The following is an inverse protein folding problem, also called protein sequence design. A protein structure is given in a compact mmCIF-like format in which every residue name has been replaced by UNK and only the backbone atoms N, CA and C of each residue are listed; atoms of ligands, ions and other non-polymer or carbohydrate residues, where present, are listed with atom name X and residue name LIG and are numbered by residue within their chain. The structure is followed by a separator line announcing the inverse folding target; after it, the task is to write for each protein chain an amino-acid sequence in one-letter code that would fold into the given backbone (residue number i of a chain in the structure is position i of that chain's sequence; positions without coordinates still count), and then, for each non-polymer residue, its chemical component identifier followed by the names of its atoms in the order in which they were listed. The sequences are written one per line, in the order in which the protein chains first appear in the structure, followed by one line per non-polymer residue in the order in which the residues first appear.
data_IF_448048293010
#
_entry.id   IF_448048293010
#
_cell.length_a   1.000
_cell.length_b   1.000
_cell.length_c   1.000
_cell.angle_alpha   90.00
_cell.angle_beta   90.00
_cell.angle_gamma   90.00
#
_symmetry.space_group_name_H-M   'P 1'
#
loop_
_entity.id
_entity.type
_entity.pdbx_description
1 polymer ?
#
# COMPACT_ATOMS: atom_id res chain seq x y z
N UNK A 1 -29.31 -17.56 -34.41
CA UNK A 1 -27.69 -16.76 -34.57
C UNK A 1 -27.22 -15.78 -33.67
N UNK A 2 -26.15 -16.74 -33.13
CA UNK A 2 -25.64 -16.00 -31.90
C UNK A 2 -24.78 -14.91 -32.68
N UNK A 3 -24.49 -14.07 -32.00
CA UNK A 3 -23.84 -12.28 -32.19
C UNK A 3 -22.49 -12.62 -31.32
N UNK A 4 -21.33 -13.36 -31.60
CA UNK A 4 -20.11 -13.74 -30.65
C UNK A 4 -19.84 -11.70 -31.00
N UNK A 5 -20.15 -11.23 -29.80
CA UNK A 5 -19.56 -9.99 -29.05
C UNK A 5 -17.68 -10.06 -29.28
N UNK A 6 -17.01 -9.91 -30.26
CA UNK A 6 -15.98 -9.57 -29.96
C UNK A 6 -15.31 -8.88 -28.88
N UNK A 7 -15.50 -9.19 -28.06
CA UNK A 7 -14.95 -8.04 -26.56
C UNK A 7 -13.07 -7.79 -26.66
N UNK A 8 -12.48 -6.98 -27.57
CA UNK A 8 -11.79 -6.64 -27.37
C UNK A 8 -11.61 -6.07 -25.84
N UNK A 9 -10.08 -6.88 -25.53
CA UNK A 9 -9.73 -6.55 -24.10
C UNK A 9 -9.09 -4.81 -24.26
N UNK A 10 -9.56 -3.98 -23.08
CA UNK A 10 -9.59 -2.49 -23.09
C UNK A 10 -7.86 -2.32 -23.29
N UNK A 11 -7.11 -1.27 -24.10
CA UNK A 11 -5.84 -0.86 -24.10
C UNK A 11 -5.43 0.02 -23.19
N UNK A 12 -4.79 0.00 -22.21
CA UNK A 12 -4.07 1.16 -21.21
C UNK A 12 -2.76 1.06 -22.18
N UNK A 13 -1.89 2.40 -21.64
CA UNK A 13 -0.70 2.85 -21.55
C UNK A 13 0.22 2.23 -20.47
N UNK A 14 1.13 1.86 -20.94
CA UNK A 14 2.26 1.15 -20.00
C UNK A 14 3.56 1.90 -20.06
N UNK A 15 4.12 2.77 -18.79
CA UNK A 15 3.10 3.41 -17.82
C UNK A 15 2.01 4.21 -18.11
N UNK A 16 1.15 4.35 -17.32
CA UNK A 16 0.07 5.35 -17.16
C UNK A 16 0.55 6.89 -17.24
N UNK A 17 -0.02 7.55 -17.80
CA UNK A 17 0.02 9.14 -18.13
C UNK A 17 -0.88 9.60 -17.15
N UNK A 18 -0.13 10.02 -16.13
CA UNK A 18 -0.72 10.97 -15.06
C UNK A 18 -0.73 12.33 -15.41
N UNK A 19 -1.81 13.01 -15.01
CA UNK A 19 -2.94 12.63 -14.30
C UNK A 19 -3.97 12.17 -15.14
N UNK A 20 -4.64 11.29 -14.38
CA UNK A 20 -5.45 9.96 -15.33
C UNK A 20 -6.95 10.93 -15.23
N UNK A 21 -7.58 11.14 -16.82
CA UNK A 21 -8.77 12.01 -16.63
C UNK A 21 -10.30 11.22 -15.82
N UNK A 22 -11.14 10.97 -15.89
CA UNK A 22 -12.52 10.59 -15.12
C UNK A 22 -12.78 9.66 -16.12
N UNK A 23 -13.02 9.50 -17.38
CA UNK A 23 -13.49 8.45 -18.64
C UNK A 23 -12.67 7.84 -18.13
N UNK A 24 -10.90 7.73 -17.99
CA UNK A 24 -10.13 6.73 -18.19
C UNK A 24 -10.00 6.06 -16.97
N UNK A 25 -10.13 6.58 -15.82
CA UNK A 25 -10.46 5.68 -14.59
C UNK A 25 -11.50 5.03 -14.61
N UNK A 26 -12.53 5.51 -15.08
CA UNK A 26 -13.42 4.73 -15.06
C UNK A 26 -13.75 3.47 -16.20
N UNK A 27 -13.01 3.97 -16.92
CA UNK A 27 -12.36 2.33 -17.88
C UNK A 27 -11.42 1.20 -17.31
N UNK A 28 -10.98 1.89 -16.81
CA UNK A 28 -9.86 1.07 -15.40
C UNK A 28 -10.38 0.27 -14.36
N UNK A 29 -11.38 0.67 -13.81
CA UNK A 29 -12.45 0.47 -12.72
C UNK A 29 -13.34 -0.19 -13.27
N UNK A 30 -13.80 -0.42 -14.56
CA UNK A 30 -15.05 -1.45 -15.14
C UNK A 30 -13.94 -2.65 -15.83
N UNK A 31 -12.48 -2.33 -16.16
CA UNK A 31 -11.56 -3.34 -16.54
C UNK A 31 -11.35 -4.75 -15.49
N UNK A 32 -11.05 -3.41 -14.11
CA UNK A 32 -10.27 -4.60 -13.43
C UNK A 32 -11.42 -4.70 -12.48
N UNK A 33 -12.81 -4.58 -12.17
CA UNK A 33 -13.61 -5.39 -11.17
C UNK A 33 -13.76 -6.55 -11.29
N UNK A 34 -13.76 -7.33 -12.54
CA UNK A 34 -14.05 -8.78 -12.60
C UNK A 34 -12.89 -9.76 -12.45
N UNK A 35 -11.21 -9.00 -12.32
CA UNK A 35 -10.11 -9.82 -12.45
C UNK A 35 -9.67 -10.03 -11.15
N UNK A 36 -9.27 -11.32 -10.78
CA UNK A 36 -8.48 -11.95 -9.55
C UNK A 36 -7.47 -11.23 -8.67
N UNK A 37 -7.44 -10.73 -7.60
CA UNK A 37 -6.53 -10.15 -6.80
C UNK A 37 -4.86 -10.35 -7.54
N UNK A 38 -4.31 -11.22 -7.69
CA UNK A 38 -2.99 -11.60 -8.81
C UNK A 38 -3.22 -10.61 -10.15
N UNK A 39 -4.41 -10.93 -10.92
CA UNK A 39 -4.30 -10.17 -12.14
C UNK A 39 -4.59 -8.59 -11.93
N UNK A 40 -4.72 -8.20 -10.97
CA UNK A 40 -5.20 -6.89 -10.15
C UNK A 40 -3.48 -5.84 -9.80
N UNK A 41 -3.17 -6.93 -9.27
CA UNK A 41 -1.66 -6.60 -9.03
C UNK A 41 -0.92 -6.87 -10.27
N UNK A 42 -0.51 -8.01 -10.73
CA UNK A 42 0.17 -7.78 -11.93
C UNK A 42 0.03 -6.45 -13.21
N UNK A 43 -1.32 -5.93 -12.80
CA UNK A 43 -1.99 -5.19 -13.64
C UNK A 43 -1.06 -3.84 -13.48
N UNK A 44 -1.23 -3.76 -11.66
CA UNK A 44 -0.47 -2.45 -11.40
C UNK A 44 0.84 -2.31 -11.76
N UNK A 45 1.98 -3.67 -11.16
CA UNK A 45 2.69 -3.72 -11.42
C UNK A 45 3.06 -3.21 -12.81
N UNK A 46 2.79 -3.56 -13.99
CA UNK A 46 2.83 -3.05 -15.60
C UNK A 46 2.48 -1.77 -15.78
N UNK A 47 1.70 -1.05 -15.33
CA UNK A 47 0.67 0.45 -15.34
C UNK A 47 1.26 1.16 -14.46
N UNK A 48 1.50 1.24 -13.38
CA UNK A 48 1.75 2.29 -12.26
C UNK A 48 2.43 2.89 -12.44
N UNK A 49 2.82 3.93 -13.02
CA UNK A 49 4.31 4.86 -12.53
C UNK A 49 4.80 5.00 -11.02
N UNK A 50 5.91 4.82 -10.43
CA UNK A 50 6.03 5.20 -9.08
C UNK A 50 4.86 4.59 -8.00
N UNK A 51 4.76 2.54 -8.57
CA UNK A 51 3.66 2.19 -7.07
C UNK A 51 4.55 1.53 -6.35
N UNK A 52 3.66 2.17 -4.80
CA UNK A 52 4.44 1.37 -3.46
C UNK A 52 3.32 0.44 -2.93
N UNK A 53 3.46 0.01 -1.86
CA UNK A 53 2.75 -1.38 -1.20
C UNK A 53 2.33 -0.51 0.55
N UNK A 54 1.88 0.84 0.74
CA UNK A 54 1.54 0.80 2.32
C UNK A 54 0.82 -0.12 2.99
N UNK A 55 1.73 -0.75 4.08
CA UNK A 55 0.85 -1.87 4.95
C UNK A 55 0.97 -1.38 6.72
N UNK A 56 -0.02 -2.02 7.10
CA UNK A 56 0.30 -2.03 8.89
C UNK A 56 0.73 -3.58 8.83
N UNK A 57 1.35 -4.28 8.43
CA UNK A 57 1.77 -5.61 8.51
C UNK A 57 0.34 -6.72 8.75
N UNK A 58 -0.88 -6.12 8.44
CA UNK A 58 -1.82 -6.83 8.51
C UNK A 58 -2.11 -7.78 7.99
N UNK A 59 -2.99 -8.67 7.80
CA UNK A 59 -3.21 -10.31 7.29
C UNK A 59 -3.29 -10.27 5.41
N UNK A 60 -4.36 -9.06 4.95
CA UNK A 60 -4.64 -8.81 3.93
C UNK A 60 -3.46 -7.92 2.90
N UNK A 61 -2.57 -7.21 3.72
CA UNK A 61 -1.74 -6.64 3.33
C UNK A 61 -0.26 -7.82 3.12
N UNK A 62 -0.41 -8.37 4.00
CA UNK A 62 0.87 -10.10 3.84
C UNK A 62 -0.17 -10.85 2.64
N UNK A 63 -0.69 -10.85 2.66
CA UNK A 63 -1.39 -11.64 1.05
C UNK A 63 -0.91 -11.14 0.14
N UNK A 64 -0.84 -9.75 -0.09
CA UNK A 64 -0.65 -8.85 -1.52
C UNK A 64 1.15 -8.78 -1.82
N UNK A 65 1.78 -8.66 -0.37
CA UNK A 65 3.12 -8.89 -0.29
C UNK A 65 4.04 -9.62 -1.48
N UNK A 66 3.05 -11.30 -0.58
CA UNK A 66 3.48 -12.79 -1.21
C UNK A 66 2.93 -12.84 -2.61
N UNK A 67 1.89 -12.06 -2.64
CA UNK A 67 1.37 -12.58 -4.20
C UNK A 67 2.47 -11.41 -5.21
N UNK A 68 3.12 -10.23 -4.71
CA UNK A 68 3.27 -9.47 -5.37
C UNK A 68 5.24 -9.68 -5.59
N UNK A 69 6.01 -10.33 -4.43
CA UNK A 69 6.85 -11.69 -4.21
C UNK A 69 6.90 -12.02 -5.54
N UNK A 70 5.86 -13.04 -5.80
CA UNK A 70 6.00 -14.13 -7.05
C UNK A 70 5.44 -13.42 -8.38
N UNK A 71 4.59 -12.09 -8.59
CA UNK A 71 4.46 -11.89 -9.85
C UNK A 71 5.82 -11.21 -10.51
N UNK A 72 6.66 -10.79 -9.80
CA UNK A 72 7.69 -9.78 -9.88
C UNK A 72 8.92 -9.83 -9.06
N UNK A 73 9.78 -9.91 -9.91
CA UNK A 73 11.48 -10.23 -9.17
C UNK A 73 11.48 -8.83 -8.80
N UNK A 74 11.08 -7.19 -8.94
CA UNK A 74 11.00 -6.15 -8.11
C UNK A 74 9.46 -5.81 -7.72
N UNK A 75 9.68 -6.70 -6.86
CA UNK A 75 8.45 -6.13 -6.02
C UNK A 75 8.23 -4.71 -5.81
N UNK A 76 7.02 -3.83 -5.56
CA UNK A 76 6.97 -2.80 -4.82
C UNK A 76 7.71 -2.54 -4.09
N UNK A 77 8.54 -1.23 -3.39
CA UNK A 77 8.78 -1.16 -2.26
C UNK A 77 7.40 -0.73 -0.84
N UNK A 78 7.51 -1.45 0.38
CA UNK A 78 6.74 -0.96 1.11
C UNK A 78 6.91 0.39 1.66
N UNK A 79 5.49 0.55 2.84
CA UNK A 79 5.59 2.27 3.45
C UNK A 79 4.97 1.83 4.52
N UNK A 80 5.75 1.57 5.65
CA UNK A 80 4.69 1.89 6.90
C UNK A 80 4.82 3.29 7.99
N UNK A 81 3.95 3.03 8.38
CA UNK A 81 3.65 4.33 9.36
C UNK A 81 3.94 4.09 10.90
N UNK A 82 5.34 3.73 11.58
CA UNK A 82 5.39 3.67 12.66
C UNK A 82 5.25 4.87 13.55
N UNK A 83 3.54 4.83 13.75
CA UNK A 83 3.03 5.10 15.12
C UNK A 83 3.95 5.61 16.15
N UNK A 84 5.06 4.60 17.05
CA UNK A 84 5.79 4.77 17.80
C UNK A 84 4.35 3.62 18.96
N UNK A 85 3.33 3.66 19.24
CA UNK A 85 2.14 3.11 19.72
C UNK A 85 2.30 1.52 19.30
N UNK A 86 2.96 1.04 18.11
CA UNK A 86 2.89 -0.52 17.79
C UNK A 86 2.64 -1.50 18.54
N UNK A 87 2.69 -2.48 18.64
CA UNK A 87 2.87 -3.74 19.28
C UNK A 87 4.01 -4.15 19.15
N UNK A 88 5.09 -4.47 20.00
CA UNK A 88 6.16 -5.29 19.76
C UNK A 88 6.40 -6.26 18.64
N UNK A 89 5.40 -7.28 18.57
CA UNK A 89 4.78 -8.18 17.76
C UNK A 89 5.03 -7.97 16.54
N UNK A 90 4.55 -6.56 16.36
CA UNK A 90 4.13 -6.09 14.77
C UNK A 90 5.60 -5.30 14.35
N UNK A 91 6.41 -4.84 15.34
CA UNK A 91 7.61 -4.76 14.30
C UNK A 91 8.49 -5.98 14.37
N UNK A 92 8.75 -6.68 15.08
CA UNK A 92 9.40 -8.01 15.10
C UNK A 92 8.78 -8.55 13.71
N UNK A 93 7.95 -8.41 13.26
CA UNK A 93 6.85 -8.93 11.84
C UNK A 93 7.67 -7.99 10.56
N UNK A 94 7.38 -6.63 10.84
CA UNK A 94 8.23 -5.51 9.99
C UNK A 94 9.53 -6.33 9.57
N UNK A 95 10.50 -6.96 10.36
CA UNK A 95 12.24 -7.62 10.64
C UNK A 95 11.92 -8.69 9.58
N UNK A 96 10.88 -9.32 10.31
CA UNK A 96 10.79 -10.93 9.42
C UNK A 96 10.69 -10.83 7.98
N UNK A 97 9.06 -9.88 7.64
CA UNK A 97 9.06 -9.33 6.21
C UNK A 97 10.51 -8.49 5.58
N UNK A 98 10.92 -7.70 5.71
CA UNK A 98 12.04 -7.52 5.16
C UNK A 98 12.73 -8.07 4.82
N UNK A 99 13.50 -9.26 5.37
CA UNK A 99 14.68 -10.43 5.79
C UNK A 99 13.59 -11.37 4.50
N UNK A 100 12.48 -11.62 4.78
CA UNK A 100 11.68 -12.81 3.67
C UNK A 100 11.99 -12.31 2.52
N UNK A 101 11.23 -11.41 2.10
CA UNK A 101 10.96 -10.58 0.60
C UNK A 101 11.86 -10.28 -0.26
N UNK A 102 12.81 -9.47 1.09
CA UNK A 102 13.86 -8.78 0.32
C UNK A 102 13.50 -7.75 -0.21
N UNK A 103 12.37 -6.64 0.02
CA UNK A 103 11.86 -5.69 -0.48
C UNK A 103 12.40 -4.55 0.17
N UNK A 104 12.36 -3.30 -0.15
CA UNK A 104 12.83 -2.40 0.65
C UNK A 104 11.80 -1.61 1.61
N UNK A 105 11.70 -1.34 2.81
CA UNK A 105 10.36 -0.80 3.63
C UNK A 105 10.51 0.42 4.42
N UNK A 106 9.97 1.55 3.73
CA UNK A 106 10.59 2.95 4.23
C UNK A 106 9.47 3.13 5.43
N UNK A 107 9.83 3.63 6.79
CA UNK A 107 9.48 3.90 7.80
C UNK A 107 9.42 5.16 8.02
N UNK A 108 8.30 5.43 8.41
CA UNK A 108 7.93 7.44 8.71
C UNK A 108 7.13 7.08 10.17
N UNK A 109 7.73 8.20 10.81
CA UNK A 109 7.41 8.92 12.01
C UNK A 109 6.58 9.98 12.64
N UNK A 110 6.10 9.99 13.61
CA UNK A 110 5.74 11.80 13.87
C UNK A 110 6.68 12.34 13.73
N UNK A 111 6.38 13.36 13.20
CA UNK A 111 7.72 14.63 13.02
C UNK A 111 8.12 14.87 13.87
N UNK A 112 9.77 14.85 14.15
CA UNK A 112 10.65 15.15 15.24
C UNK A 112 10.69 14.47 16.64
N UNK A 113 10.04 13.11 16.40
CA UNK A 113 9.88 11.87 16.99
C UNK A 113 10.60 10.56 16.95
N UNK A 114 11.36 10.12 17.61
CA UNK A 114 12.05 8.78 17.07
C UNK A 114 11.27 8.13 18.31
N UNK A 115 11.05 8.02 19.19
CA UNK A 115 10.51 7.49 20.74
C UNK A 115 9.04 7.83 21.61
N UNK A 116 8.47 6.91 21.88
CA UNK A 116 7.41 6.91 22.99
C UNK A 116 7.34 8.29 23.79
N UNK A 117 8.64 8.41 24.57
CA UNK A 117 8.52 9.49 24.92
C UNK A 117 9.32 10.96 24.34
N UNK A 118 9.37 11.13 23.39
CA UNK A 118 9.58 12.35 22.57
C UNK A 118 7.89 12.67 22.16
N UNK A 119 7.40 11.36 21.70
CA UNK A 119 5.75 12.04 21.61
C UNK A 119 5.18 13.34 22.58
N UNK A 120 5.20 11.71 23.44
CA UNK A 120 4.49 12.16 24.56
C UNK A 120 4.82 13.69 25.23
N UNK A 121 6.44 13.57 25.23
CA UNK A 121 6.82 15.02 25.58
C UNK A 121 5.97 16.57 24.97
N UNK A 122 6.42 15.74 23.56
CA UNK A 122 5.47 16.97 22.29
C UNK A 122 4.12 17.39 22.73
N UNK A 123 2.97 15.99 22.89
CA UNK A 123 1.74 16.33 22.65
C UNK A 123 1.05 15.85 24.13
N UNK A 124 1.87 15.24 24.86
CA UNK A 124 1.09 14.73 26.54
C UNK A 124 0.95 13.12 26.08
N UNK A 125 1.06 12.74 27.42
CA UNK A 125 0.41 10.98 27.18
C UNK A 125 -0.81 11.17 26.74
N UNK A 126 -1.55 9.47 26.42
CA UNK A 126 -2.71 9.26 26.02
C UNK A 126 -3.63 10.08 24.77
N UNK A 127 -2.70 10.87 23.51
CA UNK A 127 -3.21 11.72 23.14
C UNK A 127 -4.60 11.47 22.40
N UNK A 128 -4.58 10.03 22.16
CA UNK A 128 -5.70 9.42 21.12
C UNK A 128 -7.09 9.46 22.43
N UNK A 129 -6.90 9.52 23.56
CA UNK A 129 -7.72 9.93 24.57
C UNK A 129 -7.96 11.59 24.90
N UNK A 130 -7.30 11.93 24.52
CA UNK A 130 -7.89 13.31 24.80
C UNK A 130 -7.97 14.81 23.66
N UNK A 131 -7.33 14.36 22.74
CA UNK A 131 -7.51 15.00 21.45
C UNK A 131 -7.00 14.10 20.11
N UNK A 132 -8.26 13.63 19.57
CA UNK A 132 -8.28 12.00 18.45
C UNK A 132 -7.73 12.77 17.03
N UNK A 133 -8.83 14.08 17.18
CA UNK A 133 -8.11 14.95 16.00
C UNK A 133 -6.71 15.16 15.92
N UNK A 134 -6.21 15.43 16.87
CA UNK A 134 -4.38 15.92 16.68
C UNK A 134 -3.64 14.56 16.78
N UNK A 135 -4.10 13.77 17.33
CA UNK A 135 -3.97 12.45 17.16
C UNK A 135 -3.43 11.91 15.65
N UNK A 136 -4.79 11.43 14.93
CA UNK A 136 -4.88 11.45 13.46
C UNK A 136 -4.03 12.15 12.63
N UNK A 137 -4.09 13.19 13.25
CA UNK A 137 -2.85 14.30 12.30
C UNK A 137 -1.56 13.87 12.85
N UNK A 138 -1.17 13.49 13.70
CA UNK A 138 0.40 13.88 14.57
C UNK A 138 0.85 12.56 13.94
N UNK A 139 0.30 11.00 13.62
CA UNK A 139 0.44 9.80 13.01
C UNK A 139 0.07 9.17 12.23
#
# INVERSE_FOLDING_TARGET
MSSEASSSTPTFSKPLQLPLPKDELDRINAYLRDLTPEEILKWAVDHLPGLYQTTAFGLTGLVAIDMLSKITPNPPPLIFIDTLYHFPETLELVDEVEKRYSVPIHVYQPEGCETVADFEKKYGEKLWDTDETLYDYAV
#
